data_IF_851776675596
#
_entry.id   IF_851776675596
#
_cell.length_a   1.000
_cell.length_b   1.000
_cell.length_c   1.000
_cell.angle_alpha   90.00
_cell.angle_beta   90.00
_cell.angle_gamma   90.00
#
_symmetry.space_group_name_H-M   'P 1'
#
loop_
_entity.id
_entity.type
_entity.pdbx_description
1 polymer ?
#
# COMPACT_ATOMS: atom_id res chain seq x y z
N UNK A 1 13.46 -19.51 1.13
CA UNK A 1 13.81 -18.59 0.72
C UNK A 1 13.65 -17.46 1.64
N UNK A 2 14.60 -16.58 2.23
CA UNK A 2 14.38 -15.32 2.97
C UNK A 2 13.96 -14.36 2.55
N UNK A 3 12.98 -13.76 3.20
CA UNK A 3 11.89 -12.71 2.87
C UNK A 3 11.91 -11.67 4.04
N UNK A 4 12.23 -10.40 3.46
CA UNK A 4 12.44 -9.03 4.50
C UNK A 4 11.07 -8.77 3.93
N UNK A 5 10.19 -8.18 4.78
CA UNK A 5 9.05 -7.52 4.23
C UNK A 5 8.78 -6.67 5.53
N UNK A 6 8.80 -5.79 4.44
CA UNK A 6 9.30 -3.74 4.42
C UNK A 6 7.71 -3.23 4.98
N UNK A 7 6.77 -3.66 4.74
CA UNK A 7 5.27 -2.61 4.96
C UNK A 7 5.42 -2.13 6.74
N UNK A 8 4.51 -1.57 6.53
CA UNK A 8 4.06 -1.37 8.43
C UNK A 8 3.15 -2.04 8.81
N UNK A 9 3.79 -2.43 10.07
CA UNK A 9 3.48 -3.29 11.34
C UNK A 9 2.56 -4.05 10.73
N UNK A 10 1.12 -3.78 11.20
CA UNK A 10 0.36 -4.38 10.86
C UNK A 10 -0.16 -5.14 9.45
N UNK A 11 0.51 -4.47 8.17
CA UNK A 11 0.62 -5.46 7.00
C UNK A 11 1.65 -6.06 6.95
N UNK A 12 2.88 -6.09 7.98
CA UNK A 12 3.86 -6.92 7.35
C UNK A 12 3.55 -8.39 8.41
N UNK A 13 3.36 -7.87 9.64
CA UNK A 13 2.83 -9.30 10.74
C UNK A 13 1.85 -10.37 10.07
N UNK A 14 0.96 -9.67 9.16
CA UNK A 14 -0.53 -10.87 8.57
C UNK A 14 0.28 -11.52 7.83
N UNK A 15 1.11 -10.62 7.01
CA UNK A 15 1.59 -10.98 5.74
C UNK A 15 2.86 -12.46 6.04
N UNK A 16 3.93 -11.91 7.08
CA UNK A 16 4.74 -13.05 7.61
C UNK A 16 4.22 -13.75 7.87
N UNK A 17 3.20 -14.34 8.46
CA UNK A 17 2.61 -15.45 9.30
C UNK A 17 2.03 -16.35 7.87
N UNK A 18 1.23 -15.61 6.93
CA UNK A 18 0.88 -16.47 5.79
C UNK A 18 2.22 -16.94 5.27
N UNK A 19 2.88 -16.47 4.27
CA UNK A 19 4.62 -16.94 4.13
C UNK A 19 5.17 -17.98 5.29
N UNK A 20 5.05 -17.35 6.49
CA UNK A 20 5.62 -18.64 7.24
C UNK A 20 4.76 -19.68 6.95
N UNK A 21 3.74 -20.08 6.75
CA UNK A 21 2.76 -21.52 6.96
C UNK A 21 2.71 -22.08 5.46
N UNK A 22 3.97 -21.40 4.98
CA UNK A 22 3.76 -21.74 2.95
C UNK A 22 5.50 -22.11 3.55
N UNK A 23 5.55 -22.46 4.62
CA UNK A 23 7.31 -23.03 4.31
C UNK A 23 8.51 -21.54 4.17
N UNK A 24 8.68 -20.54 3.99
CA UNK A 24 9.26 -19.21 3.76
C UNK A 24 9.40 -19.32 5.28
N UNK A 25 10.97 -18.46 5.06
CA UNK A 25 11.10 -17.71 6.39
C UNK A 25 11.45 -15.89 6.16
N UNK A 26 10.06 -15.61 6.72
CA UNK A 26 9.99 -14.25 6.43
C UNK A 26 9.86 -13.20 7.76
N UNK A 27 10.47 -12.60 7.61
CA UNK A 27 10.69 -11.28 8.93
C UNK A 27 10.06 -9.92 8.30
N UNK A 28 9.34 -9.51 9.78
CA UNK A 28 8.49 -7.88 9.78
C UNK A 28 9.62 -7.26 9.96
N UNK A 29 10.09 -6.40 9.08
CA UNK A 29 10.77 -5.48 9.30
C UNK A 29 10.61 -3.89 8.43
N UNK A 30 9.21 -3.40 9.60
CA UNK A 30 8.43 -2.36 9.12
C UNK A 30 9.31 -1.08 9.13
N UNK A 31 9.48 -0.37 7.98
CA UNK A 31 10.47 0.76 7.71
C UNK A 31 9.49 1.86 7.84
N UNK A 32 8.85 2.27 7.82
CA UNK A 32 7.59 3.02 8.02
C UNK A 32 6.58 2.99 9.36
N UNK A 33 6.05 3.86 10.10
CA UNK A 33 5.10 3.94 10.69
C UNK A 33 3.57 4.82 10.32
N UNK A 34 2.51 4.58 10.78
CA UNK A 34 1.25 5.21 9.88
C UNK A 34 1.02 6.00 11.42
N UNK A 35 1.01 7.60 10.62
CA UNK A 35 0.61 7.85 12.24
C UNK A 35 -0.88 9.09 11.87
N UNK A 36 -1.88 8.76 12.67
CA UNK A 36 -3.00 9.59 12.43
C UNK A 36 -3.18 10.77 12.61
N UNK A 37 -3.84 11.53 12.32
CA UNK A 37 -3.63 13.02 12.18
C UNK A 37 -5.12 13.27 12.17
N UNK A 38 -5.60 14.67 12.98
CA UNK A 38 -6.64 15.26 13.18
C UNK A 38 -6.96 15.98 11.66
N UNK A 39 -8.07 16.56 11.78
CA UNK A 39 -8.19 17.35 10.34
C UNK A 39 -9.37 18.35 11.38
N UNK A 40 -9.26 19.09 11.19
CA UNK A 40 -10.57 20.23 11.43
C UNK A 40 -11.84 20.68 10.21
N UNK A 41 -11.73 19.90 9.44
CA UNK A 41 -12.40 19.79 8.47
C UNK A 41 -13.62 19.25 8.67
N UNK A 42 -14.64 19.53 8.38
CA UNK A 42 -16.16 18.87 8.44
C UNK A 42 -16.09 17.53 7.36
N UNK A 43 -15.34 16.46 6.96
CA UNK A 43 -15.42 15.68 5.63
C UNK A 43 -17.25 15.23 5.49
N UNK A 44 -17.73 14.61 6.53
CA UNK A 44 -19.55 15.00 6.37
C UNK A 44 -19.75 15.32 6.00
N UNK A 45 -19.68 16.91 5.73
CA UNK A 45 -20.90 17.33 4.95
C UNK A 45 -20.41 17.34 3.78
N UNK A 46 -19.50 16.70 2.67
CA UNK A 46 -19.58 16.31 1.16
C UNK A 46 -20.71 15.46 1.38
N UNK A 47 -21.05 15.11 -0.26
CA UNK A 47 -22.53 13.73 -0.54
C UNK A 47 -21.72 12.22 -0.91
N UNK A 48 -20.54 12.68 -1.33
CA UNK A 48 -19.54 11.72 -1.63
C UNK A 48 -18.03 11.27 -0.56
N UNK A 49 -17.74 9.82 -0.62
CA UNK A 49 -16.66 9.95 0.58
C UNK A 49 -15.53 9.15 -0.51
N UNK A 50 -14.38 9.38 -0.70
CA UNK A 50 -13.23 8.68 -1.15
C UNK A 50 -12.40 8.48 -0.32
N UNK A 51 -12.48 7.03 -0.41
CA UNK A 51 -11.31 6.37 0.56
C UNK A 51 -10.00 5.71 -0.11
N UNK A 52 -8.86 6.33 -0.14
CA UNK A 52 -7.59 5.91 -0.90
C UNK A 52 -6.86 5.17 -0.35
N UNK A 53 -7.06 4.39 0.82
CA UNK A 53 -6.32 3.15 1.86
C UNK A 53 -7.33 2.94 3.21
N UNK A 54 -6.65 1.68 3.80
CA UNK A 54 -7.43 1.37 4.94
C UNK A 54 -7.01 2.11 6.13
N UNK A 55 -5.75 3.03 5.64
CA UNK A 55 -5.04 3.94 7.10
C UNK A 55 -6.15 5.38 7.01
N UNK A 56 -6.86 5.68 5.84
CA UNK A 56 -7.55 6.73 5.59
C UNK A 56 -9.05 6.29 6.01
N UNK A 57 -9.40 5.29 6.04
CA UNK A 57 -10.32 4.55 7.29
C UNK A 57 -10.45 4.70 8.66
N UNK A 58 -9.28 4.12 8.75
CA UNK A 58 -9.13 4.21 10.51
C UNK A 58 -8.70 5.61 10.53
N UNK A 59 -8.18 6.62 9.56
CA UNK A 59 -7.56 7.98 10.50
C UNK A 59 -9.00 8.53 10.48
N UNK A 60 -9.99 8.32 9.43
CA UNK A 60 -11.43 9.09 9.84
C UNK A 60 -12.02 8.74 10.64
N UNK A 61 -12.16 7.23 11.05
CA UNK A 61 -13.24 6.91 11.96
C UNK A 61 -12.59 6.66 13.40
N UNK A 62 -11.32 7.55 13.62
CA UNK A 62 -10.63 7.78 14.75
C UNK A 62 -11.27 9.18 15.51
N UNK A 63 -12.00 9.70 14.60
CA UNK A 63 -12.45 11.02 15.30
C UNK A 63 -14.24 11.34 14.69
N UNK A 64 -14.41 11.02 13.88
CA UNK A 64 -16.01 10.43 13.23
C UNK A 64 -16.49 9.05 13.58
N UNK A 65 -17.66 9.10 13.84
CA UNK A 65 -18.64 8.08 14.06
C UNK A 65 -19.10 7.37 12.82
N UNK A 66 -18.62 6.65 12.37
CA UNK A 66 -19.50 5.75 11.01
C UNK A 66 -20.64 6.07 10.23
N UNK A 67 -21.65 6.14 11.46
CA UNK A 67 -22.91 6.60 11.20
C UNK A 67 -23.25 7.91 10.00
N UNK A 68 -22.05 8.76 10.94
CA UNK A 68 -22.18 10.32 10.20
C UNK A 68 -22.16 10.23 8.48
N UNK A 69 -21.79 8.57 7.98
CA UNK A 69 -21.48 8.61 6.55
C UNK A 69 -22.38 7.70 5.87
N UNK A 70 -23.08 6.99 6.38
CA UNK A 70 -24.53 6.07 6.28
C UNK A 70 -25.27 6.73 5.24
N UNK A 71 -25.55 7.88 4.88
CA UNK A 71 -26.26 8.65 4.00
C UNK A 71 -25.64 8.74 2.74
N UNK A 72 -24.39 8.29 2.78
CA UNK A 72 -23.30 9.20 1.70
C UNK A 72 -22.77 8.02 0.68
N UNK A 73 -22.04 8.84 -0.62
CA UNK A 73 -21.90 8.01 -1.80
C UNK A 73 -20.08 7.42 -1.24
N UNK A 74 -19.98 6.13 -0.85
CA UNK A 74 -18.78 5.79 -0.99
C UNK A 74 -18.02 4.84 -1.75
N UNK A 75 -16.53 5.40 -2.05
CA UNK A 75 -15.82 4.84 -2.54
C UNK A 75 -14.94 4.61 -2.21
N UNK A 76 -13.97 3.55 -2.42
CA UNK A 76 -12.80 3.09 -2.53
C UNK A 76 -11.67 3.11 -3.48
N UNK A 77 -10.34 2.99 -3.25
CA UNK A 77 -9.46 2.72 -4.44
C UNK A 77 -8.92 1.33 -4.81
N UNK A 78 -9.49 0.57 -3.45
CA UNK A 78 -9.24 -1.25 -4.22
C UNK A 78 -10.12 -2.09 -2.95
N UNK A 79 -10.16 -2.95 -3.31
CA UNK A 79 -10.98 -3.81 -2.60
C UNK A 79 -10.81 -4.09 -1.04
N UNK A 80 -9.37 -3.91 -0.01
CA UNK A 80 -9.04 -4.29 0.73
C UNK A 80 -10.04 -3.00 1.91
N UNK A 81 -9.50 -1.86 0.88
CA UNK A 81 -10.00 -0.82 1.77
C UNK A 81 -12.13 -0.81 1.58
N UNK A 82 -12.53 -1.49 0.95
CA UNK A 82 -13.50 -1.52 0.23
C UNK A 82 -14.10 -2.76 1.72
N UNK A 83 -13.57 -3.52 1.88
CA UNK A 83 -13.51 -5.15 2.51
C UNK A 83 -13.76 -3.83 4.12
N UNK A 84 -12.50 -3.17 4.71
CA UNK A 84 -12.49 -2.32 5.94
C UNK A 84 -13.97 -1.43 6.37
N UNK A 85 -14.21 -0.67 5.18
CA UNK A 85 -15.60 -0.07 5.14
C UNK A 85 -16.76 -0.76 5.54
N UNK A 86 -16.67 -2.14 5.04
CA UNK A 86 -17.75 -2.73 5.30
C UNK A 86 -18.15 -3.63 6.40
N UNK A 87 -17.11 -3.42 7.50
CA UNK A 87 -16.57 -3.89 8.96
C UNK A 87 -17.40 -2.62 9.48
N UNK A 88 -17.70 -1.52 9.01
CA UNK A 88 -18.45 -0.28 9.52
C UNK A 88 -19.78 -0.20 8.85
N UNK A 89 -20.13 -0.86 8.27
CA UNK A 89 -21.95 -0.44 7.68
C UNK A 89 -21.71 -0.45 5.97
N UNK A 90 -20.52 0.25 5.93
CA UNK A 90 -20.51 1.43 4.72
C UNK A 90 -20.35 0.60 3.26
N UNK A 91 -20.92 0.48 2.75
CA UNK A 91 -20.62 -0.52 0.71
C UNK A 91 -19.66 0.77 0.28
N UNK A 92 -18.47 0.36 -0.08
CA UNK A 92 -18.21 1.07 -0.85
C UNK A 92 -17.96 0.60 -2.51
N UNK A 93 -18.28 1.01 -3.85
CA UNK A 93 -17.81 1.07 -4.72
C UNK A 93 -16.26 1.01 -5.12
N UNK A 94 -15.94 0.35 -6.00
CA UNK A 94 -14.42 0.43 -6.23
C UNK A 94 -13.99 -0.38 -7.50
N UNK A 95 -12.88 0.13 -8.41
CA UNK A 95 -12.22 -0.75 -10.00
C UNK A 95 -12.33 -2.04 -9.54
N UNK A 96 -12.71 -2.84 -10.09
CA UNK A 96 -12.62 -4.26 -10.13
C UNK A 96 -11.15 -4.58 -10.66
N UNK A 97 -10.86 -3.79 -11.96
CA UNK A 97 -9.58 -4.25 -13.16
C UNK A 97 -7.83 -3.98 -12.36
N UNK A 98 -7.96 -2.76 -11.77
CA UNK A 98 -6.39 -1.98 -11.39
C UNK A 98 -6.75 -1.47 -9.78
N UNK A 99 -6.53 -1.51 -9.09
CA UNK A 99 -6.47 -0.61 -7.67
C UNK A 99 -5.65 0.71 -7.67
N UNK A 100 -5.93 1.24 -8.81
CA UNK A 100 -5.63 3.00 -8.44
C UNK A 100 -6.71 4.12 -8.68
N UNK A 101 -6.19 5.18 -8.36
CA UNK A 101 -6.94 6.80 -8.99
C UNK A 101 -7.64 6.86 -10.47
N UNK A 102 -7.30 6.19 -11.23
CA UNK A 102 -7.28 6.95 -12.81
C UNK A 102 -8.62 6.01 -12.92
N UNK A 103 -8.58 4.03 -12.42
CA UNK A 103 -9.59 3.29 -12.38
C UNK A 103 -10.94 4.16 -11.65
N UNK A 104 -10.51 4.58 -10.46
CA UNK A 104 -11.51 4.79 -9.69
C UNK A 104 -12.35 6.10 -10.65
N UNK A 105 -11.30 6.91 -11.23
CA UNK A 105 -12.00 8.25 -11.73
C UNK A 105 -12.89 8.08 -12.92
N UNK A 106 -12.28 6.87 -13.53
CA UNK A 106 -13.42 6.25 -15.02
C UNK A 106 -14.74 5.52 -14.27
N UNK A 107 -14.78 5.26 -13.29
CA UNK A 107 -15.85 4.32 -12.46
C UNK A 107 -16.69 5.22 -11.85
N UNK A 108 -16.20 6.51 -11.32
CA UNK A 108 -16.73 7.77 -11.03
C UNK A 108 -17.54 8.18 -12.18
N UNK A 109 -16.88 8.37 -13.36
CA UNK A 109 -17.19 9.41 -14.45
C UNK A 109 -18.40 8.40 -15.62
N UNK A 110 -18.27 6.88 -14.85
CA UNK A 110 -19.49 6.27 -15.41
C UNK A 110 -21.03 5.66 -14.28
N UNK A 111 -20.93 6.82 -13.06
CA UNK A 111 -21.96 6.48 -12.38
C UNK A 111 -22.96 7.11 -12.77
N UNK A 112 -24.26 7.04 -12.44
CA UNK A 112 -25.75 7.28 -13.15
C UNK A 112 -26.21 8.28 -12.72
N UNK A 113 -25.27 9.01 -11.24
CA UNK A 113 -25.40 10.11 -10.95
C UNK A 113 -23.98 11.40 -11.38
N UNK A 114 -24.36 12.64 -12.13
CA UNK A 114 -23.33 13.36 -12.91
C UNK A 114 -22.59 13.63 -11.85
N UNK A 115 -21.06 13.49 -11.88
CA UNK A 115 -19.75 14.62 -11.67
C UNK A 115 -20.70 15.52 -10.40
N UNK A 116 -21.00 16.41 -11.42
CA UNK A 116 -21.41 17.62 -11.23
C UNK A 116 -22.45 18.30 -10.35
N UNK A 117 -23.04 16.83 -10.15
CA UNK A 117 -24.16 16.88 -9.01
C UNK A 117 -23.94 16.44 -7.55
N UNK A 118 -22.40 15.96 -7.42
CA UNK A 118 -22.25 15.44 -6.36
C UNK A 118 -20.96 16.07 -5.61
N UNK A 119 -20.19 16.50 -4.29
CA UNK A 119 -19.27 16.93 -3.50
C UNK A 119 -18.75 15.69 -3.06
N UNK A 120 -17.53 15.90 -3.39
CA UNK A 120 -16.16 15.08 -2.78
C UNK A 120 -15.37 14.98 -1.59
N UNK A 121 -15.42 14.37 -0.86
CA UNK A 121 -14.35 14.63 -0.08
C UNK A 121 -13.43 13.50 -0.14
N UNK A 122 -11.95 13.60 -0.15
CA UNK A 122 -11.01 12.84 -1.01
C UNK A 122 -10.16 12.51 0.75
N UNK A 123 -10.18 10.99 0.93
CA UNK A 123 -9.61 10.61 2.32
C UNK A 123 -8.40 9.83 2.11
N UNK A 124 -7.17 10.61 2.70
CA UNK A 124 -6.17 10.51 2.45
C UNK A 124 -5.25 10.25 3.49
N UNK A 125 -4.26 10.49 2.97
CA UNK A 125 -2.44 10.21 3.62
C UNK A 125 -1.82 11.65 3.19
N UNK A 126 -0.76 12.46 3.92
CA UNK A 126 -0.28 13.10 3.41
C UNK A 126 0.80 12.78 2.42
N UNK A 127 0.94 13.90 1.31
CA UNK A 127 1.57 13.58 -0.02
C UNK A 127 1.21 12.28 -1.08
N UNK A 128 -0.09 11.64 -0.32
CA UNK A 128 -1.05 11.18 -1.42
C UNK A 128 -0.81 11.68 -2.53
N UNK A 129 -1.05 10.57 -3.61
CA UNK A 129 -1.75 11.09 -5.55
C UNK A 129 -2.68 12.07 -5.12
N UNK A 130 -2.61 12.92 -6.02
CA UNK A 130 -3.26 14.36 -6.10
C UNK A 130 -4.35 14.13 -7.73
N UNK A 131 -4.24 13.03 -8.80
CA UNK A 131 -5.35 12.96 -9.45
C UNK A 131 -6.46 13.23 -9.10
N UNK A 132 -7.24 12.44 -8.45
CA UNK A 132 -8.75 12.61 -7.70
C UNK A 132 -8.82 14.05 -7.78
N UNK A 133 -8.06 14.55 -6.98
CA UNK A 133 -8.63 15.84 -6.16
C UNK A 133 -8.56 17.20 -7.62
N UNK A 134 -7.15 16.42 -8.14
CA UNK A 134 -7.18 17.60 -9.63
C UNK A 134 -8.49 17.54 -10.50
N UNK A 135 -8.67 16.27 -10.76
CA UNK A 135 -9.49 15.92 -11.65
C UNK A 135 -11.60 16.34 -11.34
N UNK A 136 -11.58 15.87 -10.33
CA UNK A 136 -12.60 16.25 -9.79
C UNK A 136 -12.90 17.54 -8.95
N UNK A 137 -12.30 18.60 -9.03
CA UNK A 137 -12.24 19.59 -8.44
C UNK A 137 -12.42 20.46 -9.67
N UNK A 138 -11.85 19.96 -11.36
CA UNK A 138 -12.70 20.33 -12.42
C UNK A 138 -14.16 20.82 -12.76
N UNK A 139 -15.04 19.27 -12.38
CA UNK A 139 -15.95 19.40 -12.37
C UNK A 139 -16.97 19.71 -11.20
N UNK A 140 -16.69 19.88 -9.71
CA UNK A 140 -17.61 19.78 -8.92
C UNK A 140 -16.68 20.05 -7.73
N UNK A 141 -17.63 20.79 -6.43
CA UNK A 141 -16.14 20.72 -5.12
C UNK A 141 -15.95 19.36 -4.53
N UNK A 142 -14.62 19.68 -4.32
CA UNK A 142 -13.77 18.56 -3.86
C UNK A 142 -12.65 19.39 -2.62
N UNK A 143 -12.91 18.35 -1.84
CA UNK A 143 -11.84 18.73 -1.14
C UNK A 143 -10.69 17.17 -0.75
N UNK A 144 -9.61 17.74 -0.09
CA UNK A 144 -8.69 16.45 0.17
C UNK A 144 -8.62 16.94 1.30
N UNK A 145 -8.64 15.09 2.79
CA UNK A 145 -8.72 15.11 3.65
C UNK A 145 -7.18 14.51 4.26
N UNK A 146 -6.21 14.63 4.81
CA UNK A 146 -5.25 14.22 4.97
C UNK A 146 -4.94 13.48 6.90
N UNK A 147 -5.62 12.34 6.63
CA UNK A 147 -6.34 12.21 8.15
C UNK A 147 -4.94 10.90 8.63
N UNK A 148 -3.61 11.27 8.06
CA UNK A 148 -2.59 10.33 8.12
C UNK A 148 -1.16 10.65 7.36
N UNK A 149 -0.01 10.36 8.26
CA UNK A 149 0.89 10.76 7.75
C UNK A 149 1.98 9.14 7.17
N UNK A 150 2.79 9.21 6.75
CA UNK A 150 3.87 8.03 6.88
C UNK A 150 5.27 8.98 7.12
N UNK A 151 5.71 7.51 8.39
CA UNK A 151 6.90 8.36 9.16
C UNK A 151 7.95 7.42 9.00
N UNK A 152 9.20 7.92 8.45
CA UNK A 152 10.25 7.06 8.47
C UNK A 152 10.54 6.54 10.03
N UNK A 153 10.63 5.14 10.15
CA UNK A 153 11.35 4.83 11.16
C UNK A 153 12.89 5.43 11.05
N UNK A 154 13.34 5.79 12.33
CA UNK A 154 15.03 5.63 12.40
C UNK A 154 16.14 5.27 11.66
N UNK A 155 17.07 5.61 11.11
CA UNK A 155 17.58 4.58 10.12
C UNK A 155 18.86 3.37 11.01
N UNK A 156 19.37 4.46 12.21
CA UNK A 156 19.96 3.57 12.64
C UNK A 156 19.57 2.87 13.99
N UNK A 157 18.43 2.39 14.22
CA UNK A 157 17.39 1.53 14.66
C UNK A 157 17.34 0.79 13.32
N UNK A 158 16.89 0.92 12.22
CA UNK A 158 16.43 -0.08 11.35
C UNK A 158 17.86 -0.57 10.93
N UNK A 159 18.99 -0.22 11.13
CA UNK A 159 20.61 -0.61 10.42
C UNK A 159 20.50 -1.50 11.55
N UNK A 160 20.76 -1.30 12.85
CA UNK A 160 20.58 -2.28 13.57
C UNK A 160 19.96 -3.53 13.72
N UNK A 161 18.30 -4.06 13.46
CA UNK A 161 17.62 -4.55 13.18
C UNK A 161 18.12 -5.03 12.14
N UNK A 162 18.59 -4.55 11.25
CA UNK A 162 18.87 -5.46 9.83
C UNK A 162 19.76 -6.53 9.72
N UNK A 163 21.10 -5.70 10.84
CA UNK A 163 22.10 -6.97 11.10
C UNK A 163 22.01 -7.52 11.92
N UNK A 164 20.84 -7.59 12.62
CA UNK A 164 20.58 -8.78 13.97
C UNK A 164 19.86 -10.51 12.70
N UNK A 165 19.26 -9.94 11.85
CA UNK A 165 18.83 -10.43 10.89
C UNK A 165 19.66 -11.21 9.42
N UNK A 166 20.23 -10.45 9.37
CA UNK A 166 21.19 -10.24 7.79
C UNK A 166 22.49 -10.02 7.98
N UNK A 167 23.50 -10.19 8.91
CA UNK A 167 25.01 -10.01 9.12
C UNK A 167 25.38 -10.78 8.29
N UNK A 168 25.34 -12.22 8.25
CA UNK A 168 25.85 -12.98 7.62
C UNK A 168 25.31 -13.81 6.02
N UNK A 169 24.29 -12.95 5.97
CA UNK A 169 23.35 -13.49 4.84
C UNK A 169 22.46 -12.44 4.29
N UNK A 170 21.99 -12.40 3.16
CA UNK A 170 20.92 -11.62 2.33
C UNK A 170 19.48 -11.87 2.61
N UNK A 171 18.55 -11.00 1.86
CA UNK A 171 17.31 -11.49 1.92
C UNK A 171 17.34 -11.79 0.66
N UNK A 172 16.40 -12.86 -0.30
CA UNK A 172 16.47 -13.40 -1.56
C UNK A 172 15.46 -12.54 -1.92
N UNK A 173 14.39 -12.00 -1.51
CA UNK A 173 13.09 -11.07 -1.84
C UNK A 173 13.11 -9.90 -0.59
N UNK A 174 12.74 -8.98 -1.38
CA UNK A 174 12.54 -7.90 -0.35
C UNK A 174 10.92 -7.38 -0.96
N UNK A 175 9.55 -7.20 0.05
CA UNK A 175 8.61 -6.53 -0.13
C UNK A 175 8.60 -5.43 0.50
N UNK A 176 8.42 -4.63 -0.91
CA UNK A 176 7.78 -2.91 -0.37
C UNK A 176 6.70 -2.66 -1.50
N UNK A 177 5.84 -2.04 -0.84
CA UNK A 177 4.24 -1.94 -1.38
C UNK A 177 4.57 -0.57 -1.58
N UNK A 178 5.06 0.31 -1.35
CA UNK A 178 5.17 2.08 -2.03
C UNK A 178 6.58 2.12 -2.04
N UNK A 179 6.89 3.20 -2.95
CA UNK A 179 8.19 3.77 -3.27
C UNK A 179 8.49 4.59 -1.55
N UNK A 180 7.92 4.88 -0.96
CA UNK A 180 7.93 5.82 0.61
C UNK A 180 8.56 4.58 1.49
N UNK A 181 8.05 3.45 1.22
CA UNK A 181 8.71 2.35 2.34
C UNK A 181 10.03 1.51 1.74
N UNK A 182 10.32 1.96 0.19
CA UNK A 182 11.32 1.14 -0.50
C UNK A 182 12.47 2.81 -0.23
N UNK A 183 12.01 3.78 -0.09
CA UNK A 183 13.01 5.00 0.40
C UNK A 183 13.68 5.08 1.51
N UNK A 184 12.65 4.45 2.21
CA UNK A 184 13.14 4.42 3.66
C UNK A 184 14.19 3.29 4.44
N UNK A 185 13.65 1.91 2.96
CA UNK A 185 14.79 1.03 3.32
C UNK A 185 15.98 1.29 3.42
N UNK A 186 16.12 1.72 1.90
CA UNK A 186 16.78 2.27 0.99
C UNK A 186 18.44 3.33 2.09
N UNK A 187 17.81 3.49 2.87
CA UNK A 187 18.55 4.51 3.48
C UNK A 187 19.66 3.69 4.16
N UNK A 188 19.28 2.56 4.66
CA UNK A 188 19.87 1.30 5.46
C UNK A 188 21.49 0.67 4.90
N UNK A 189 20.97 0.70 3.61
CA UNK A 189 22.17 0.58 3.05
C UNK A 189 23.30 0.98 2.50
N UNK A 190 23.24 2.72 2.38
CA UNK A 190 24.14 3.63 2.80
C UNK A 190 25.10 3.40 3.74
N UNK A 191 24.73 2.30 4.47
CA UNK A 191 26.14 2.15 5.72
C UNK A 191 26.13 0.58 5.99
N UNK A 192 25.47 -0.45 4.90
CA UNK A 192 25.40 -1.38 4.88
C UNK A 192 25.89 -1.95 3.84
N UNK A 193 26.49 -3.53 3.18
CA UNK A 193 26.09 -3.65 1.55
C UNK A 193 24.74 -3.90 1.16
N UNK A 194 24.63 -3.64 0.01
CA UNK A 194 22.92 -4.00 -0.82
C UNK A 194 23.23 -5.15 -1.15
N UNK A 195 22.14 -5.65 -0.89
CA UNK A 195 21.35 -7.16 -1.29
C UNK A 195 20.88 -6.69 -2.96
N UNK A 196 22.01 -6.82 -3.97
CA UNK A 196 21.85 -6.75 -4.98
C UNK A 196 21.24 -7.91 -5.92
N UNK A 197 21.55 -9.08 -5.15
CA UNK A 197 20.67 -10.00 -5.97
C UNK A 197 18.94 -10.54 -5.46
N UNK A 198 18.86 -9.44 -4.32
CA UNK A 198 17.26 -9.70 -3.89
C UNK A 198 16.25 -9.46 -5.04
N UNK A 199 15.10 -9.95 -5.15
CA UNK A 199 13.78 -9.88 -5.70
C UNK A 199 13.29 -8.67 -4.72
N UNK A 200 13.20 -7.31 -5.61
CA UNK A 200 12.21 -6.37 -4.98
C UNK A 200 10.71 -6.18 -5.18
N UNK A 201 10.25 -6.57 -5.11
CA UNK A 201 8.76 -5.77 -5.36
C UNK A 201 8.58 -4.61 -5.78
N UNK A 202 7.83 -4.17 -7.05
CA UNK A 202 7.58 -3.26 -6.89
C UNK A 202 5.62 -3.40 -7.96
N UNK A 203 5.01 -1.74 -7.66
CA UNK A 203 3.88 -1.63 -7.71
C UNK A 203 3.70 -0.60 -8.53
N UNK A 204 4.56 -0.25 -9.28
CA UNK A 204 4.29 0.93 -10.75
C UNK A 204 5.80 0.79 -11.41
N UNK A 205 6.10 1.60 -12.69
CA UNK A 205 6.79 1.64 -13.85
C UNK A 205 7.93 2.55 -12.96
N UNK A 206 7.29 3.71 -12.07
CA UNK A 206 8.28 4.65 -11.66
C UNK A 206 8.94 4.40 -10.30
N UNK A 207 8.24 3.49 -9.25
CA UNK A 207 8.56 2.55 -8.70
C UNK A 207 9.94 1.95 -9.14
N UNK A 208 9.55 1.06 -10.54
CA UNK A 208 10.51 0.22 -10.77
C UNK A 208 11.91 0.96 -11.56
N UNK A 209 11.69 2.10 -12.27
CA UNK A 209 12.65 3.33 -12.38
C UNK A 209 13.71 3.17 -11.31
N UNK A 210 12.99 4.14 -10.28
CA UNK A 210 13.72 4.28 -9.09
C UNK A 210 14.66 3.87 -8.23
N UNK A 211 13.80 1.89 -8.15
CA UNK A 211 14.36 0.71 -7.69
C UNK A 211 16.14 0.85 -8.56
N UNK A 212 15.27 0.59 -10.18
CA UNK A 212 16.66 0.33 -10.76
C UNK A 212 18.09 0.69 -11.05
N UNK A 213 17.78 2.08 -10.55
CA UNK A 213 18.74 3.67 -10.16
C UNK A 213 19.12 3.70 -8.96
N UNK A 214 18.63 2.44 -8.01
CA UNK A 214 19.39 2.22 -6.50
C UNK A 214 20.53 0.51 -6.70
N UNK A 215 20.83 0.27 -7.98
CA UNK A 215 21.46 -1.22 -8.28
C UNK A 215 20.30 -2.39 -8.12
N UNK A 216 19.36 -2.30 -7.66
CA UNK A 216 18.26 -3.55 -7.74
C UNK A 216 18.09 -4.13 -9.46
N UNK A 217 18.31 -5.54 -9.73
CA UNK A 217 18.29 -5.32 -11.08
C UNK A 217 16.75 -6.71 -11.14
N UNK A 218 16.37 -7.22 -9.86
CA UNK A 218 15.63 -8.50 -10.40
C UNK A 218 14.49 -7.47 -9.49
N UNK A 219 13.39 -7.58 -10.24
CA UNK A 219 11.71 -7.29 -10.05
C UNK A 219 10.59 -7.70 -9.76
N UNK A 220 9.93 -8.32 -8.75
CA UNK A 220 8.27 -8.54 -9.02
C UNK A 220 7.12 -7.79 -9.11
N UNK A 221 6.56 -7.41 -10.10
CA UNK A 221 5.58 -6.65 -10.30
C UNK A 221 4.11 -7.06 -9.53
N UNK A 222 3.45 -6.14 -8.66
CA UNK A 222 2.49 -6.34 -7.79
C UNK A 222 1.04 -5.27 -8.22
N UNK A 223 0.15 -6.30 -9.22
CA UNK A 223 -0.91 -5.55 -9.71
C UNK A 223 -1.90 -5.32 -8.54
N UNK A 224 -1.58 -5.83 -6.98
CA UNK A 224 -2.69 -6.12 -6.03
C UNK A 224 -1.54 -5.98 -5.16
N UNK A 225 -1.31 -5.25 -3.64
CA UNK A 225 -1.30 -4.95 -2.09
C UNK A 225 -1.74 -5.73 -1.26
N UNK A 226 -2.74 -6.86 -1.48
CA UNK A 226 -3.09 -7.70 -0.32
C UNK A 226 -2.07 -8.68 0.18
N UNK A 227 -2.54 -8.95 1.15
CA UNK A 227 -1.77 -10.16 1.51
C UNK A 227 -1.61 -11.55 0.99
N UNK A 228 -2.93 -12.05 0.41
CA UNK A 228 -3.18 -13.24 0.01
C UNK A 228 -2.80 -13.13 -1.64
N UNK A 229 -2.41 -11.81 -2.41
CA UNK A 229 -2.28 -11.66 -3.69
C UNK A 229 -0.32 -11.91 -3.52
N UNK A 230 0.10 -10.98 -2.90
CA UNK A 230 1.52 -11.05 -2.61
C UNK A 230 2.13 -12.28 -2.49
N UNK A 231 1.08 -12.91 -1.15
CA UNK A 231 1.98 -13.88 -0.73
C UNK A 231 1.47 -15.37 -2.56
N UNK A 232 0.38 -15.30 -2.99
CA UNK A 232 0.43 -16.09 -4.32
C UNK A 232 1.15 -15.83 -5.01
N UNK A 233 1.83 -14.30 -5.47
CA UNK A 233 2.91 -14.10 -6.38
C UNK A 233 4.04 -14.74 -5.72
N UNK A 234 4.52 -14.53 -5.11
CA UNK A 234 5.92 -15.32 -4.16
C UNK A 234 5.86 -16.91 -4.04
N UNK A 235 4.54 -17.61 -3.97
CA UNK A 235 5.17 -18.83 -4.27
C UNK A 235 5.46 -19.32 -5.59
N UNK A 236 4.24 -18.46 -6.43
CA UNK A 236 4.62 -19.02 -7.78
C UNK A 236 6.06 -19.10 -8.27
N UNK A 237 6.94 -17.85 -8.11
CA UNK A 237 8.09 -17.56 -8.69
C UNK A 237 8.94 -19.25 -7.90
N UNK A 238 8.79 -19.45 -6.20
CA UNK A 238 9.29 -20.22 -5.64
C UNK A 238 9.37 -22.07 -6.28
N UNK A 239 7.80 -22.16 -6.90
CA UNK A 239 7.56 -23.15 -7.58
C UNK A 239 8.33 -23.26 -8.96
N UNK A 240 8.39 -22.47 -9.64
CA UNK A 240 9.10 -21.80 -11.46
C UNK A 240 10.55 -22.07 -11.06
N UNK A 241 11.45 -22.00 -9.97
CA UNK A 241 12.52 -21.91 -9.83
C UNK A 241 13.04 -23.71 -9.08
N UNK A 242 11.88 -24.25 -8.19
CA UNK A 242 11.51 -25.55 -8.26
C UNK A 242 11.90 -26.63 -9.53
N UNK A 243 10.82 -26.46 -10.40
CA UNK A 243 10.74 -27.14 -11.44
C UNK A 243 11.64 -26.88 -12.54
N UNK A 244 12.78 -25.73 -12.73
CA UNK A 244 14.20 -25.90 -13.23
C UNK A 244 15.15 -26.51 -12.75
N UNK A 245 15.35 -26.59 -11.79
CA UNK A 245 15.93 -27.31 -10.85
C UNK A 245 15.74 -29.48 -10.98
N UNK A 246 14.67 -29.73 -11.49
CA UNK A 246 13.95 -30.63 -11.32
C UNK A 246 14.25 -31.13 -12.79
N UNK A 247 14.81 -30.62 -13.80
CA UNK A 247 14.81 -30.83 -15.00
C UNK A 247 16.23 -31.07 -15.52
N UNK A 248 16.96 -31.09 -14.87
CA UNK A 248 18.60 -31.22 -14.98
C UNK A 248 19.35 -32.26 -13.90
N UNK A 249 18.20 -33.45 -13.43
CA UNK A 249 18.67 -34.21 -13.28
C UNK A 249 18.37 -35.73 -13.92
#
# INVERSE_FOLDING_TARGET
MEILVCRPETDACDLVELLNSKNHNAISFPTIKICHKAISEEAHKYSSIIFTSKYAVQGLFKQYSPESFANKRIYAVGASTAKLLAKFGLEAKYPHAKYNSQELFKLLSKDNLSLSQQSFAIISGVGGNSFLIEELSKVTKSNKFEVYERVFEDVDLLNTRYKQFFSEKYPELIVVTSLDVFKSLIRIFAKTSLPTDAIVTITSSKMLEFVNKQGFKKTLELEKINNDYICKKILKITEASKNVGNREL
#
